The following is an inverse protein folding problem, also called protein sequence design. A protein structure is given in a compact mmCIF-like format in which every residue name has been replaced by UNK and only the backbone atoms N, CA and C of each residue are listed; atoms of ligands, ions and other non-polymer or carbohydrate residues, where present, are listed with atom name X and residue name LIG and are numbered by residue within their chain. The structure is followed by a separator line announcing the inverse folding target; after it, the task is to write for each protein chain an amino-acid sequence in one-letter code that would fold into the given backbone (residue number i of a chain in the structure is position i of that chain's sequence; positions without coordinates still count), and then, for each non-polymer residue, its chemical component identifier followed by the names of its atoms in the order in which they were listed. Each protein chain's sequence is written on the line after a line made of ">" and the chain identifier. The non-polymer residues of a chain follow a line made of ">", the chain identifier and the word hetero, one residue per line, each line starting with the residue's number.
data_IF_214086458720
#
_entry.id   IF_214086458720
#
_cell.length_a   1.000
_cell.length_b   1.000
_cell.length_c   1.000
_cell.angle_alpha   90.00
_cell.angle_beta   90.00
_cell.angle_gamma   90.00
#
_symmetry.space_group_name_H-M   'P 1'
#
loop_
_entity.id
_entity.type
_entity.pdbx_description
1 polymer ?
#
# COMPACT_ATOMS: atom_id res chain seq x y z
N UNK A 1 20.06 -12.29 7.85
CA UNK A 1 19.13 -11.88 8.82
C UNK A 1 18.31 -11.16 7.31
N UNK A 2 16.64 -11.94 7.02
CA UNK A 2 16.10 -11.68 5.75
C UNK A 2 15.66 -10.12 6.25
N UNK A 3 15.48 -9.44 5.59
CA UNK A 3 14.91 -7.64 6.00
C UNK A 3 13.19 -8.08 6.12
N UNK A 4 12.84 -7.34 7.50
CA UNK A 4 11.40 -7.61 7.68
C UNK A 4 10.63 -7.01 6.48
N UNK A 5 10.95 -5.49 6.16
CA UNK A 5 10.37 -4.87 4.64
C UNK A 5 10.38 -6.35 3.58
N UNK A 6 11.74 -7.14 3.24
CA UNK A 6 12.23 -8.11 1.82
C UNK A 6 10.83 -9.17 2.05
N UNK A 7 10.66 -9.50 3.62
CA UNK A 7 9.88 -10.66 3.57
C UNK A 7 8.29 -9.93 3.76
N UNK A 8 7.33 -8.79 4.46
CA UNK A 8 6.44 -8.25 4.11
C UNK A 8 6.21 -8.35 2.35
N UNK A 9 6.85 -7.73 1.57
CA UNK A 9 6.71 -7.67 -0.09
C UNK A 9 6.65 -8.96 -0.08
N UNK A 10 7.16 -9.78 -0.03
CA UNK A 10 7.76 -11.66 -0.58
C UNK A 10 5.67 -11.91 0.03
N UNK A 11 5.46 -12.04 1.05
CA UNK A 11 4.36 -12.22 1.77
C UNK A 11 3.26 -11.60 1.00
N UNK A 12 2.84 -10.25 0.86
CA UNK A 12 2.12 -9.89 0.37
C UNK A 12 1.84 -9.74 -1.15
N UNK A 13 2.88 -10.04 -1.97
CA UNK A 13 3.24 -10.08 -3.67
C UNK A 13 2.21 -11.69 -3.36
N UNK A 14 2.95 -12.89 -2.39
CA UNK A 14 1.87 -14.23 -2.73
C UNK A 14 0.58 -14.24 -2.09
N UNK A 15 0.28 -13.19 -1.80
CA UNK A 15 -0.84 -13.08 -1.29
C UNK A 15 -2.15 -12.33 -2.17
N UNK A 16 -1.69 -11.91 -3.41
CA UNK A 16 -2.13 -11.16 -4.19
C UNK A 16 -2.67 -9.36 -3.39
N UNK A 17 -1.94 -8.62 -2.81
CA UNK A 17 -2.07 -8.07 -2.20
C UNK A 17 -1.84 -6.77 -2.79
N UNK A 18 -0.36 -6.53 -2.75
CA UNK A 18 0.43 -5.54 -4.32
C UNK A 18 0.82 -6.82 -5.01
N UNK A 19 1.95 -6.04 -6.01
CA UNK A 19 3.21 -6.61 -6.62
C UNK A 19 3.84 -5.22 -6.89
N UNK A 20 5.32 -5.71 -6.74
CA UNK A 20 6.39 -5.41 -7.19
C UNK A 20 6.97 -5.41 -8.33
N UNK A 21 7.02 -4.20 -9.00
CA UNK A 21 7.69 -3.80 -10.39
C UNK A 21 8.93 -3.01 -10.35
N UNK A 22 9.72 -3.26 -11.99
CA UNK A 22 10.63 -2.56 -12.09
C UNK A 22 11.89 -2.90 -11.09
N UNK A 23 12.16 -4.28 -10.81
CA UNK A 23 13.02 -4.77 -9.89
C UNK A 23 12.93 -4.39 -8.69
N UNK A 24 12.23 -3.84 -8.35
CA UNK A 24 12.08 -3.39 -6.99
C UNK A 24 11.73 -1.61 -6.57
N UNK A 25 11.46 -1.23 -7.81
CA UNK A 25 11.21 -0.11 -7.44
C UNK A 25 10.12 1.15 -7.62
N UNK A 26 8.84 -0.01 -7.67
CA UNK A 26 7.76 0.58 -7.90
C UNK A 26 7.13 -0.70 -7.35
N UNK A 27 5.81 0.02 -6.84
CA UNK A 27 4.64 -1.22 -5.87
C UNK A 27 3.46 -0.73 -6.74
N UNK A 28 2.33 -1.82 -6.85
CA UNK A 28 1.18 -1.87 -7.49
C UNK A 28 0.23 -2.45 -6.57
N UNK A 29 -0.93 -1.99 -5.92
CA UNK A 29 -1.48 -1.84 -5.16
C UNK A 29 -2.55 -2.64 -5.87
N UNK A 30 -3.15 -4.09 -5.88
CA UNK A 30 -3.41 -4.60 -6.43
C UNK A 30 -5.41 -4.48 -6.73
N UNK A 31 -5.91 -4.45 -5.52
CA UNK A 31 -7.36 -4.07 -5.54
C UNK A 31 -7.65 -2.83 -5.89
N UNK A 32 -6.79 -1.75 -5.68
CA UNK A 32 -7.14 -0.39 -6.53
C UNK A 32 -6.64 -0.05 -7.61
N UNK A 33 -5.17 -1.16 -8.00
CA UNK A 33 -4.54 -0.77 -9.38
C UNK A 33 -3.75 0.59 -8.88
N UNK A 34 -3.87 1.11 -8.03
CA UNK A 34 -2.43 2.48 -7.80
C UNK A 34 -1.14 2.20 -7.63
N UNK A 35 -0.92 2.38 -7.90
CA UNK A 35 0.93 2.39 -8.38
C UNK A 35 1.73 3.47 -7.85
N UNK A 36 2.94 3.27 -6.77
CA UNK A 36 3.56 4.40 -6.41
C UNK A 36 4.88 3.70 -6.38
N UNK A 37 6.08 4.67 -6.60
CA UNK A 37 7.22 5.06 -6.13
C UNK A 37 7.78 4.20 -4.92
N UNK A 38 8.16 3.09 -4.61
CA UNK A 38 8.60 1.75 -3.50
C UNK A 38 9.87 2.49 -3.13
N UNK A 39 10.52 3.41 -3.59
CA UNK A 39 12.00 4.24 -3.49
C UNK A 39 11.83 5.17 -2.65
N UNK A 40 10.60 5.90 -2.18
CA UNK A 40 9.97 6.86 -1.44
C UNK A 40 9.85 5.88 -0.16
N UNK A 41 10.69 6.30 1.06
CA UNK A 41 10.34 6.13 2.65
C UNK A 41 9.00 6.46 3.22
N UNK A 42 8.37 7.00 2.21
CA UNK A 42 6.72 6.92 2.60
C UNK A 42 6.02 5.73 2.29
N UNK A 43 6.33 5.82 0.75
CA UNK A 43 5.72 4.00 0.27
C UNK A 43 6.20 3.20 0.76
N UNK A 44 6.93 3.07 1.13
CA UNK A 44 7.81 1.66 2.13
C UNK A 44 6.62 1.33 3.55
N UNK A 45 7.02 3.09 3.89
CA UNK A 45 5.46 2.52 5.46
C UNK A 45 4.24 2.35 5.06
N UNK A 46 3.90 2.66 4.10
CA UNK A 46 2.42 2.93 3.45
C UNK A 46 2.50 1.05 3.33
N UNK A 47 3.14 0.77 2.40
CA UNK A 47 3.17 -0.78 2.09
C UNK A 47 2.83 -1.92 2.98
N UNK A 48 3.51 -0.95 4.06
CA UNK A 48 3.78 -2.52 5.34
C UNK A 48 2.66 -2.06 6.41
N UNK A 49 2.16 -0.76 6.42
CA UNK A 49 0.93 -0.63 6.97
C UNK A 49 0.07 -1.27 6.12
N UNK A 50 -0.44 -1.28 5.39
CA UNK A 50 -1.54 -1.79 4.01
C UNK A 50 -1.37 -3.09 4.74
N UNK A 51 -0.05 -3.96 4.21
CA UNK A 51 0.47 -5.32 5.13
C UNK A 51 -0.49 -5.41 6.19
N UNK A 52 -0.27 -4.70 7.10
CA UNK A 52 -0.84 -4.86 8.83
C UNK A 52 -2.40 -4.81 9.08
N UNK A 53 -2.78 -3.65 8.05
CA UNK A 53 -4.03 -3.58 7.95
C UNK A 53 -5.20 -5.11 7.78
N UNK A 54 -4.54 -5.87 6.09
CA UNK A 54 -4.74 -6.83 6.14
C UNK A 54 -5.10 -8.09 7.41
N UNK A 55 -3.21 -8.07 7.42
CA UNK A 55 -2.97 -9.43 7.93
C UNK A 55 -3.39 -9.55 9.37
N UNK A 56 -3.03 -8.16 10.37
CA UNK A 56 -3.10 -8.07 11.69
C UNK A 56 -4.27 -7.64 11.82
N UNK A 57 -5.01 -6.46 11.79
CA UNK A 57 -6.27 -5.80 12.05
C UNK A 57 -7.31 -6.47 11.25
N UNK A 58 -7.07 -7.48 10.11
CA UNK A 58 -8.40 -8.01 9.76
C UNK A 58 -9.53 -7.49 8.96
N UNK A 59 -8.92 -5.74 8.55
CA UNK A 59 -9.66 -5.32 7.66
C UNK A 59 -10.02 -5.64 6.11
N UNK A 60 -10.84 -6.02 5.77
CA UNK A 60 -11.64 -6.01 4.38
C UNK A 60 -11.02 -5.15 3.50
N UNK A 61 -10.47 -6.02 2.89
CA UNK A 61 -9.62 -4.94 1.31
C UNK A 61 -10.55 -4.05 1.01
N UNK A 62 -11.68 -4.16 0.80
CA UNK A 62 -12.84 -3.32 -0.09
C UNK A 62 -13.27 -2.14 0.84
N UNK A 63 -12.14 -1.94 2.10
CA UNK A 63 -12.57 -1.18 2.96
C UNK A 63 -11.42 0.15 3.01
N UNK A 64 -10.32 -0.91 2.42
CA UNK A 64 -8.69 0.39 2.44
C UNK A 64 -8.77 0.88 0.87
N UNK A 65 -8.50 2.10 1.15
CA UNK A 65 -8.61 3.13 0.15
C UNK A 65 -7.80 4.13 0.06
N UNK A 66 -6.90 4.05 -0.90
CA UNK A 66 -5.52 5.17 -1.18
C UNK A 66 -5.92 5.97 -2.03
N UNK A 67 -5.29 7.41 -1.70
CA UNK A 67 -5.18 8.20 -2.38
C UNK A 67 -6.67 9.16 -2.77
N UNK A 68 -7.61 8.90 -1.81
CA UNK A 68 -8.73 9.49 -1.75
C UNK A 68 -9.00 10.50 -1.20
N UNK A 69 -9.80 10.99 -2.30
CA UNK A 69 -10.29 12.69 -2.20
C UNK A 69 -10.64 13.15 -0.91
N UNK A 70 -10.95 14.21 0.04
CA UNK A 70 -11.60 14.04 1.09
C UNK A 70 -12.35 15.70 0.69
N UNK A 71 -14.03 15.22 1.07
CA UNK A 71 -14.58 16.23 0.52
C UNK A 71 -14.24 17.51 1.33
N UNK A 72 -13.29 18.50 0.87
CA UNK A 72 -12.86 19.45 0.84
C UNK A 72 -13.72 20.90 0.14
N UNK A 73 -13.67 22.11 0.29
CA UNK A 73 -13.16 23.31 -0.27
C UNK A 73 -11.87 23.25 -1.11
N UNK A 74 -12.01 23.74 -2.36
CA UNK A 74 -10.38 23.94 -2.93
C UNK A 74 -9.85 24.76 -2.37
N UNK A 75 -8.38 24.27 -2.07
CA UNK A 75 -7.71 23.04 -2.77
C UNK A 75 -8.23 21.57 -2.45
N UNK A 76 -8.12 20.70 -3.35
CA UNK A 76 -8.49 19.02 -3.45
C UNK A 76 -7.26 18.43 -2.24
N UNK A 77 -7.44 17.91 -1.25
CA UNK A 77 -6.73 17.06 -0.73
C UNK A 77 -6.96 15.67 -0.77
N UNK A 78 -5.79 15.22 -0.58
CA UNK A 78 -5.80 13.53 -0.56
C UNK A 78 -5.25 13.09 0.73
N UNK A 79 -6.10 11.80 0.89
CA UNK A 79 -5.66 10.84 2.32
C UNK A 79 -4.86 9.72 1.68
N UNK A 80 -3.96 9.52 2.35
CA UNK A 80 -2.94 8.62 1.97
C UNK A 80 -3.39 7.44 1.64
N UNK A 81 -4.31 6.82 2.99
CA UNK A 81 -5.27 5.79 3.26
C UNK A 81 -6.48 6.38 3.56
N UNK A 82 -7.55 5.77 3.54
CA UNK A 82 -8.76 5.17 4.15
C UNK A 82 -9.03 3.97 4.21
N UNK A 83 -10.07 3.67 5.78
CA UNK A 83 -9.82 2.52 6.06
C UNK A 83 -11.57 2.77 6.65
#
# INVERSE_FOLDING_TARGET
>A
MENTFEKILKDGERKGYFRVLNDGAKIEYLPSGHKENLNDPEEKVRAEYYFDLLEKYHYPVKRIELETEMPDRTPERYADIVI
#
